data_IF_388934055310
#
_entry.id   IF_388934055310
#
_cell.length_a   1.000
_cell.length_b   1.000
_cell.length_c   1.000
_cell.angle_alpha   90.00
_cell.angle_beta   90.00
_cell.angle_gamma   90.00
#
_symmetry.space_group_name_H-M   'P 1'
#
loop_
_entity.id
_entity.type
_entity.pdbx_description
1 polymer ?
#
# COMPACT_ATOMS: atom_id res chain seq x y z
N UNK A 1 -5.85 5.57 20.27
CA UNK A 1 -6.59 5.10 19.00
C UNK A 1 -7.19 6.12 18.19
N UNK A 2 -7.12 5.94 17.35
CA UNK A 2 -7.52 6.53 16.24
C UNK A 2 -9.01 6.05 15.34
N UNK A 3 -10.02 6.52 15.60
CA UNK A 3 -10.93 6.11 15.41
C UNK A 3 -11.58 6.90 13.94
N UNK A 4 -11.18 6.34 12.63
CA UNK A 4 -11.13 6.40 11.45
C UNK A 4 -13.10 6.13 11.44
N UNK A 5 -13.89 7.45 11.36
CA UNK A 5 -15.51 7.28 11.09
C UNK A 5 -15.80 7.31 9.82
N UNK A 6 -16.31 5.94 9.08
CA UNK A 6 -16.86 5.96 8.23
C UNK A 6 -18.50 5.91 8.04
N UNK A 7 -19.05 7.38 7.62
CA UNK A 7 -20.11 7.52 7.05
C UNK A 7 -19.89 7.54 5.66
N UNK A 8 -20.81 6.60 4.91
CA UNK A 8 -21.77 6.71 4.55
C UNK A 8 -22.75 7.18 3.38
N UNK A 9 -22.37 6.15 2.71
CA UNK A 9 -22.75 7.10 1.26
C UNK A 9 -24.89 7.00 1.31
N UNK A 10 -25.05 8.23 0.87
CA UNK A 10 -26.29 8.51 1.00
C UNK A 10 -26.79 8.57 -0.47
N UNK A 11 -27.59 8.09 -1.20
CA UNK A 11 -28.72 7.64 -1.47
C UNK A 11 -28.90 8.63 -3.37
N UNK A 12 -28.52 7.90 -3.59
CA UNK A 12 -29.29 8.80 -5.48
C UNK A 12 -30.82 8.88 -5.39
N UNK A 13 -31.45 9.75 -4.91
CA UNK A 13 -32.88 9.86 -4.95
C UNK A 13 -33.51 10.58 -6.53
N UNK A 14 -33.58 9.63 -7.03
CA UNK A 14 -34.13 9.95 -8.79
C UNK A 14 -35.95 10.37 -8.88
N UNK A 15 -36.59 11.99 -9.10
CA UNK A 15 -37.08 12.10 -9.56
C UNK A 15 -38.42 12.51 -8.58
N UNK A 16 -38.69 13.80 -9.12
CA UNK A 16 -40.22 14.56 -9.57
C UNK A 16 -40.17 16.21 -9.67
N UNK A 17 -41.73 16.45 -10.73
CA UNK A 17 -41.77 17.43 -11.66
C UNK A 17 -42.87 17.95 -10.98
N UNK A 18 -42.80 19.60 -11.21
CA UNK A 18 -43.98 20.35 -11.17
C UNK A 18 -43.75 22.01 -11.25
N UNK A 19 -44.36 23.52 -11.56
CA UNK A 19 -43.72 24.29 -12.46
C UNK A 19 -43.99 25.89 -11.66
N UNK A 20 -43.47 26.90 -11.59
CA UNK A 20 -44.60 28.08 -11.82
C UNK A 20 -44.06 29.13 -12.98
N UNK A 21 -45.18 29.25 -13.52
CA UNK A 21 -45.71 30.47 -14.63
C UNK A 21 -45.01 31.50 -14.57
N UNK A 22 -44.90 32.42 -15.84
CA UNK A 22 -44.95 33.82 -16.11
C UNK A 22 -43.93 34.58 -15.80
N UNK A 23 -43.54 35.54 -17.19
CA UNK A 23 -42.18 36.08 -16.82
C UNK A 23 -42.51 36.39 -18.60
N UNK A 24 -43.47 37.23 -19.41
CA UNK A 24 -43.54 37.26 -21.09
C UNK A 24 -42.43 38.33 -21.24
N UNK A 25 -41.34 38.23 -22.06
CA UNK A 25 -40.17 39.28 -22.70
C UNK A 25 -40.20 38.81 -24.42
N UNK A 26 -40.22 39.40 -24.96
CA UNK A 26 -40.11 39.07 -26.33
C UNK A 26 -38.30 39.19 -26.85
N UNK A 27 -38.29 38.07 -27.87
CA UNK A 27 -37.31 38.32 -28.66
C UNK A 27 -36.14 39.23 -28.59
N UNK A 28 -34.77 38.39 -28.71
CA UNK A 28 -33.51 38.76 -29.61
C UNK A 28 -32.56 37.66 -30.14
N UNK A 29 -33.05 37.04 -31.62
CA UNK A 29 -32.06 37.14 -31.94
C UNK A 29 -30.60 36.29 -31.75
N UNK A 30 -30.51 35.46 -32.29
CA UNK A 30 -29.02 34.39 -32.05
C UNK A 30 -27.95 33.65 -31.77
N UNK A 31 -28.15 32.64 -31.65
CA UNK A 31 -26.32 32.05 -32.80
C UNK A 31 -26.04 30.79 -31.53
N UNK A 32 -25.74 29.68 -32.91
CA UNK A 32 -24.91 28.64 -32.92
C UNK A 32 -24.95 27.87 -31.63
N UNK A 33 -25.74 26.32 -31.76
CA UNK A 33 -24.92 25.19 -31.18
C UNK A 33 -23.38 24.90 -31.15
N UNK A 34 -23.22 25.08 -30.12
CA UNK A 34 -21.55 24.91 -30.11
C UNK A 34 -21.73 23.61 -28.81
N UNK A 35 -22.04 22.41 -29.42
CA UNK A 35 -21.76 21.27 -28.31
C UNK A 35 -20.10 21.14 -28.52
N UNK A 36 -19.19 21.71 -27.59
CA UNK A 36 -18.28 21.46 -27.92
C UNK A 36 -17.61 20.29 -26.72
N UNK A 37 -17.66 18.96 -27.28
CA UNK A 37 -16.99 17.90 -26.51
C UNK A 37 -15.78 17.93 -25.41
N UNK A 38 -16.25 17.56 -24.28
CA UNK A 38 -15.58 18.02 -23.21
C UNK A 38 -14.29 16.62 -23.87
N UNK A 39 -13.13 17.57 -23.84
CA UNK A 39 -12.05 16.78 -24.55
C UNK A 39 -11.16 16.70 -23.45
N UNK A 40 -11.11 15.26 -22.38
CA UNK A 40 -10.57 14.62 -21.70
C UNK A 40 -8.76 14.50 -21.98
N UNK A 41 -8.08 15.65 -22.37
CA UNK A 41 -6.90 15.40 -22.55
C UNK A 41 -6.11 15.59 -22.02
N UNK A 42 -5.76 14.73 -20.91
CA UNK A 42 -4.89 14.10 -19.77
C UNK A 42 -3.39 14.50 -21.13
N UNK A 43 -2.78 15.61 -20.41
CA UNK A 43 -1.76 16.36 -20.89
C UNK A 43 -0.89 15.07 -21.03
N UNK A 44 -0.05 14.71 -21.87
CA UNK A 44 1.18 13.63 -21.63
C UNK A 44 2.02 13.76 -20.19
N UNK A 45 2.18 14.74 -19.67
CA UNK A 45 2.83 15.04 -18.21
C UNK A 45 1.99 14.11 -17.17
N UNK A 46 0.77 14.30 -16.95
CA UNK A 46 0.01 13.79 -16.38
C UNK A 46 0.32 12.13 -16.23
N UNK A 47 0.34 11.65 -17.12
CA UNK A 47 0.62 10.56 -17.50
C UNK A 47 1.91 9.89 -17.36
N UNK A 48 3.33 10.99 -17.42
CA UNK A 48 4.31 10.51 -17.50
C UNK A 48 4.35 10.62 -16.01
N UNK A 49 3.64 11.44 -14.60
CA UNK A 49 3.56 11.77 -13.57
C UNK A 49 3.20 10.31 -13.04
N UNK A 50 2.00 9.68 -13.62
CA UNK A 50 1.62 8.51 -13.45
C UNK A 50 2.60 7.14 -13.52
N UNK A 51 3.38 7.53 -14.34
CA UNK A 51 4.16 6.25 -14.75
C UNK A 51 5.24 6.07 -14.02
N UNK A 52 5.63 7.29 -13.75
CA UNK A 52 6.75 7.63 -12.22
C UNK A 52 6.56 6.71 -11.47
N UNK A 53 5.43 7.32 -10.75
CA UNK A 53 4.28 6.93 -9.55
C UNK A 53 4.50 5.92 -9.14
N UNK A 54 3.94 4.72 -10.11
CA UNK A 54 3.83 3.42 -10.40
C UNK A 54 4.78 2.58 -10.42
N UNK A 55 6.27 3.40 -11.46
CA UNK A 55 7.42 2.50 -11.35
C UNK A 55 8.86 2.57 -10.19
N UNK A 56 8.12 4.19 -9.25
CA UNK A 56 8.40 4.15 -7.82
C UNK A 56 8.02 2.89 -6.52
N UNK A 57 6.56 3.05 -7.26
CA UNK A 57 5.55 1.93 -6.14
C UNK A 57 6.22 0.39 -6.56
N UNK A 58 6.51 0.21 -8.09
CA UNK A 58 7.23 -1.22 -8.59
C UNK A 58 8.90 -1.45 -7.75
N UNK A 59 9.16 -0.96 -8.00
CA UNK A 59 10.55 -0.67 -7.34
C UNK A 59 11.11 -0.91 -5.64
N UNK A 60 10.10 -0.02 -5.05
CA UNK A 60 9.51 -0.46 -3.81
C UNK A 60 9.39 -1.51 -3.26
N UNK A 61 8.25 -2.01 -4.57
CA UNK A 61 7.97 -3.64 -3.77
C UNK A 61 8.71 -4.25 -4.17
N UNK A 62 9.41 -4.36 -5.20
CA UNK A 62 10.52 -5.39 -5.83
C UNK A 62 11.65 -5.38 -4.58
N UNK A 63 12.14 -4.35 -4.31
CA UNK A 63 13.27 -4.35 -3.04
C UNK A 63 12.68 -5.35 -1.95
N UNK A 64 11.50 -5.81 -1.93
CA UNK A 64 10.97 -6.62 -0.88
C UNK A 64 11.75 -7.98 -1.18
N UNK A 65 11.87 -8.23 -2.14
CA UNK A 65 12.00 -10.12 -2.36
C UNK A 65 13.89 -10.18 -2.51
N UNK A 66 14.59 -9.08 -2.47
CA UNK A 66 15.79 -8.51 -1.82
C UNK A 66 16.19 -8.96 -0.92
N UNK A 67 15.52 -8.27 -0.34
CA UNK A 67 15.67 -8.59 2.09
C UNK A 67 15.12 -10.25 2.19
N UNK A 68 14.48 -10.45 1.30
CA UNK A 68 14.22 -12.29 1.50
C UNK A 68 15.18 -13.36 1.42
N UNK A 69 16.09 -13.09 0.56
CA UNK A 69 17.08 -13.30 0.09
C UNK A 69 18.25 -13.71 0.55
N UNK A 70 18.26 -12.06 1.07
CA UNK A 70 19.86 -12.07 2.03
C UNK A 70 19.05 -12.22 3.37
N UNK A 71 18.10 -12.09 3.85
CA UNK A 71 17.37 -12.62 4.65
C UNK A 71 18.17 -14.46 5.04
N UNK A 72 17.42 -14.78 4.38
CA UNK A 72 18.09 -16.53 3.73
C UNK A 72 19.48 -16.50 3.61
N UNK A 73 20.34 -15.93 3.12
CA UNK A 73 21.81 -16.06 3.09
C UNK A 73 22.45 -16.04 4.62
N UNK A 74 22.01 -14.72 5.34
CA UNK A 74 22.40 -14.68 6.78
C UNK A 74 22.05 -15.56 7.34
N UNK A 75 20.96 -16.46 7.46
CA UNK A 75 20.70 -17.73 8.22
C UNK A 75 21.63 -18.57 8.35
N UNK A 76 21.86 -18.65 7.09
CA UNK A 76 22.70 -19.97 6.10
C UNK A 76 24.12 -19.80 6.89
N UNK A 77 24.84 -18.32 6.63
CA UNK A 77 25.82 -18.20 7.78
C UNK A 77 25.85 -18.50 9.31
N UNK A 78 24.77 -18.36 9.74
CA UNK A 78 24.72 -18.55 11.03
C UNK A 78 24.57 -20.52 11.43
N UNK A 79 24.89 -20.90 10.59
CA UNK A 79 25.24 -22.63 10.91
C UNK A 79 23.78 -23.03 11.67
N UNK A 80 22.76 -22.60 11.94
CA UNK A 80 21.85 -23.30 12.06
C UNK A 80 20.90 -24.22 11.27
N UNK A 81 21.30 -25.38 11.72
CA UNK A 81 20.37 -26.13 10.74
C UNK A 81 18.19 -26.20 10.27
N UNK A 82 17.60 -26.85 9.72
CA UNK A 82 16.29 -26.57 9.19
C UNK A 82 15.34 -26.69 10.55
N UNK A 83 16.01 -27.69 11.69
CA UNK A 83 15.85 -28.50 12.76
C UNK A 83 16.00 -27.59 14.09
N UNK A 84 16.47 -26.83 13.68
CA UNK A 84 17.01 -25.72 15.08
C UNK A 84 15.84 -24.62 15.34
N UNK A 85 15.60 -25.03 16.16
CA UNK A 85 14.94 -23.84 17.16
C UNK A 85 15.04 -22.27 16.91
N UNK A 86 16.42 -21.88 16.63
CA UNK A 86 16.54 -20.72 16.28
C UNK A 86 16.59 -20.38 14.87
N UNK A 87 16.61 -21.50 13.95
CA UNK A 87 15.95 -21.47 12.73
C UNK A 87 14.74 -21.29 12.58
N UNK A 88 13.71 -22.44 12.70
CA UNK A 88 12.40 -22.17 13.21
C UNK A 88 12.06 -20.81 13.77
N UNK A 89 12.46 -20.30 15.19
CA UNK A 89 11.82 -18.86 14.90
C UNK A 89 12.33 -17.74 14.65
N UNK A 90 13.31 -17.42 14.17
CA UNK A 90 13.54 -16.75 13.02
C UNK A 90 13.00 -16.29 11.60
N UNK A 91 12.77 -17.54 11.10
CA UNK A 91 11.44 -17.70 10.23
C UNK A 91 10.32 -17.15 10.44
N UNK A 92 9.85 -17.33 11.45
CA UNK A 92 9.16 -16.78 12.00
C UNK A 92 9.06 -15.51 12.35
N UNK A 93 9.87 -14.75 12.82
CA UNK A 93 10.14 -13.43 12.98
C UNK A 93 10.22 -12.33 11.75
N UNK A 94 10.81 -13.25 10.65
CA UNK A 94 10.80 -12.81 9.42
C UNK A 94 9.38 -12.83 8.67
N UNK A 95 8.26 -13.33 8.92
CA UNK A 95 6.98 -13.29 8.74
C UNK A 95 6.34 -12.25 9.22
N UNK A 96 6.70 -12.03 10.59
CA UNK A 96 5.76 -10.63 10.80
C UNK A 96 5.89 -9.76 10.34
N UNK A 97 7.20 -8.54 9.99
CA UNK A 97 7.21 -7.77 9.36
C UNK A 97 8.67 -7.70 8.62
N UNK A 98 8.24 -6.80 7.22
CA UNK A 98 9.76 -6.70 6.86
C UNK A 98 10.78 -5.62 7.31
N UNK A 99 10.11 -4.89 8.55
CA UNK A 99 11.20 -3.80 9.32
C UNK A 99 12.00 -5.05 10.20
N UNK A 100 10.96 -6.13 10.78
CA UNK A 100 11.77 -7.01 11.54
C UNK A 100 13.20 -7.89 11.10
N UNK A 101 12.44 -8.59 9.55
CA UNK A 101 13.62 -8.46 8.26
C UNK A 101 14.85 -7.51 8.40
N UNK A 102 15.16 -6.40 7.95
CA UNK A 102 15.83 -5.16 7.70
C UNK A 102 16.92 -5.26 9.01
N UNK A 103 16.20 -4.91 10.44
CA UNK A 103 16.37 -5.06 11.81
C UNK A 103 17.87 -6.29 12.17
N UNK A 104 17.53 -7.72 11.55
CA UNK A 104 17.81 -8.61 11.81
C UNK A 104 19.04 -8.77 10.88
N UNK A 105 18.72 -8.04 9.47
CA UNK A 105 19.99 -8.21 7.96
C UNK A 105 21.35 -6.76 9.19
N UNK A 106 20.67 -6.22 9.82
CA UNK A 106 21.77 -5.31 10.30
C UNK A 106 22.49 -5.54 11.36
N UNK A 107 21.81 -6.99 12.32
CA UNK A 107 22.07 -7.14 13.39
C UNK A 107 23.76 -8.07 13.47
N UNK A 108 24.49 -7.93 14.26
CA UNK A 108 25.65 -8.70 14.32
C UNK A 108 25.21 -10.20 14.61
N UNK A 109 25.98 -11.46 14.06
CA UNK A 109 25.36 -12.55 14.75
C UNK A 109 25.14 -12.70 16.24
N UNK A 110 25.94 -12.40 17.17
CA UNK A 110 25.32 -12.57 18.13
C UNK A 110 24.43 -11.99 19.11
N UNK A 111 23.82 -10.56 18.21
CA UNK A 111 22.64 -9.65 18.53
C UNK A 111 21.44 -10.53 18.00
N UNK A 112 22.07 -11.16 16.91
CA UNK A 112 21.02 -11.86 16.31
C UNK A 112 20.33 -13.29 17.01
N UNK A 113 21.55 -13.57 17.48
CA UNK A 113 21.05 -15.42 18.30
C UNK A 113 20.06 -14.54 19.77
N UNK A 114 20.56 -13.44 20.38
CA UNK A 114 20.01 -13.08 21.43
C UNK A 114 18.53 -12.72 21.20
N UNK A 115 18.37 -12.21 19.70
CA UNK A 115 16.95 -11.65 19.80
C UNK A 115 16.27 -12.78 19.44
N UNK A 116 16.67 -13.80 18.81
CA UNK A 116 16.11 -15.25 18.46
C UNK A 116 15.87 -15.77 20.21
N UNK A 117 16.77 -15.72 20.93
CA UNK A 117 16.27 -16.65 21.99
C UNK A 117 15.22 -16.15 22.62
N UNK A 118 14.95 -14.61 22.71
CA UNK A 118 13.84 -13.70 23.44
C UNK A 118 12.90 -14.13 22.75
N UNK A 119 13.30 -13.73 21.72
CA UNK A 119 11.67 -14.17 20.38
C UNK A 119 11.28 -15.66 21.03
N UNK A 120 12.04 -16.81 20.88
CA UNK A 120 11.87 -17.85 21.31
C UNK A 120 11.00 -18.13 22.69
N UNK A 121 11.50 -17.63 23.87
CA UNK A 121 10.67 -17.65 24.98
C UNK A 121 9.83 -16.82 24.95
N UNK A 122 9.16 -15.33 24.60
CA UNK A 122 8.04 -15.12 23.89
C UNK A 122 6.71 -15.70 23.38
N UNK A 123 7.76 -16.90 22.40
CA UNK A 123 6.60 -17.34 21.94
C UNK A 123 6.18 -19.17 22.41
N UNK A 124 7.47 -19.25 23.34
CA UNK A 124 7.12 -20.81 24.00
C UNK A 124 7.70 -21.38 23.43
N UNK A 125 8.79 -20.96 22.34
CA UNK A 125 9.84 -22.35 21.59
C UNK A 125 11.01 -22.73 22.03
N UNK A 126 11.79 -21.75 22.87
CA UNK A 126 13.11 -21.82 23.73
C UNK A 126 12.59 -21.65 25.14
N UNK A 127 13.00 -22.70 25.68
CA UNK A 127 12.99 -22.78 27.24
C UNK A 127 13.84 -22.60 28.13
#
# INVERSE_FOLDING_TARGET
>A
MFDHNLNGIEDIECGQMEPPTQGFTEEASGRSKKREKRKDKATIDEVGDCITKVAKILIEKHNLSNDIDTCMEKLETMGWGELDVKYQTTLLLFGESADIRKVSLRLQPQSCELQVKNAGAKYGLIG
#
